data_IF_525597912800
#
_entry.id   IF_525597912800
#
_cell.length_a   1.000
_cell.length_b   1.000
_cell.length_c   1.000
_cell.angle_alpha   90.00
_cell.angle_beta   90.00
_cell.angle_gamma   90.00
#
_symmetry.space_group_name_H-M   'P 1'
#
loop_
_entity.id
_entity.type
_entity.pdbx_description
1 polymer ?
#
# COMPACT_ATOMS: atom_id res chain seq x y z
N UNK A 1 -4.96 47.14 -33.34
CA UNK A 1 -6.24 46.07 -32.69
C UNK A 1 -5.27 44.50 -32.19
N UNK A 2 -4.80 44.68 -31.11
CA UNK A 2 -3.83 43.15 -30.63
C UNK A 2 -4.40 42.67 -29.90
N UNK A 3 -5.52 41.61 -30.63
CA UNK A 3 -6.33 40.13 -29.95
C UNK A 3 -5.18 39.67 -28.84
N UNK A 4 -4.61 40.32 -27.59
CA UNK A 4 -3.91 39.25 -26.61
C UNK A 4 -4.51 37.96 -26.46
N UNK A 5 -5.24 37.21 -26.95
CA UNK A 5 -5.71 35.84 -26.45
C UNK A 5 -4.82 35.05 -25.42
N UNK A 6 -5.03 35.77 -24.02
CA UNK A 6 -4.37 34.72 -23.15
C UNK A 6 -4.77 33.52 -22.95
N UNK A 7 -3.87 33.11 -23.10
CA UNK A 7 -4.10 31.26 -22.71
C UNK A 7 -4.33 31.29 -21.11
N UNK A 8 -5.68 30.68 -20.72
CA UNK A 8 -5.63 30.25 -19.48
C UNK A 8 -5.03 29.38 -19.37
N UNK A 9 -3.97 29.03 -18.81
CA UNK A 9 -3.61 28.20 -18.42
C UNK A 9 -4.25 27.00 -17.64
N UNK A 10 -4.55 25.74 -18.19
CA UNK A 10 -5.18 24.33 -18.04
C UNK A 10 -4.30 24.27 -17.14
N UNK A 11 -4.32 24.59 -15.42
CA UNK A 11 -4.01 23.97 -14.39
C UNK A 11 -4.40 22.46 -14.47
N UNK A 12 -2.99 21.39 -14.81
CA UNK A 12 -3.32 19.93 -14.68
C UNK A 12 -4.32 19.57 -13.55
N UNK A 13 -5.10 19.36 -12.58
CA UNK A 13 -5.78 18.78 -11.31
C UNK A 13 -5.62 17.13 -11.18
N UNK A 14 -4.97 16.21 -12.08
CA UNK A 14 -4.28 15.19 -11.40
C UNK A 14 -3.68 15.30 -10.83
N UNK A 15 -3.52 14.26 -9.47
CA UNK A 15 -2.68 14.66 -8.38
C UNK A 15 -1.35 13.31 -9.05
N UNK A 16 -0.27 14.26 -8.49
CA UNK A 16 1.39 13.54 -8.92
C UNK A 16 1.63 12.63 -7.67
N UNK A 17 1.28 11.38 -8.11
CA UNK A 17 2.17 9.96 -7.80
C UNK A 17 2.83 9.21 -7.60
N UNK A 18 3.85 8.96 -6.29
CA UNK A 18 5.45 9.12 -6.30
C UNK A 18 5.50 7.02 -6.46
N UNK A 19 6.15 6.74 -7.64
CA UNK A 19 6.36 5.26 -7.52
C UNK A 19 7.57 5.08 -7.25
N UNK A 20 8.16 4.35 -6.08
CA UNK A 20 9.90 4.24 -5.92
C UNK A 20 9.67 2.37 -6.51
N UNK A 21 10.87 2.71 -7.37
CA UNK A 21 10.90 1.13 -8.16
C UNK A 21 11.36 -0.50 -7.07
N UNK A 22 11.81 -0.07 -5.87
CA UNK A 22 11.76 -0.91 -5.05
C UNK A 22 13.51 -1.92 -5.72
N UNK A 23 13.40 -3.31 -5.12
CA UNK A 23 14.33 -3.83 -5.82
C UNK A 23 14.62 -4.23 -7.14
N UNK A 24 15.75 -3.31 -7.49
CA UNK A 24 16.08 -3.57 -8.67
C UNK A 24 16.44 -4.74 -9.43
N UNK A 25 16.73 -5.63 -8.16
CA UNK A 25 17.25 -7.39 -9.21
C UNK A 25 16.06 -7.93 -9.01
N UNK A 26 14.85 -7.09 -8.58
CA UNK A 26 13.48 -7.87 -8.46
C UNK A 26 12.71 -7.89 -9.61
N UNK A 27 11.51 -8.33 -9.57
CA UNK A 27 10.46 -7.68 -10.66
C UNK A 27 9.60 -6.20 -10.50
N UNK A 28 10.18 -5.27 -9.26
CA UNK A 28 10.14 -3.70 -9.33
C UNK A 28 10.05 -2.96 -10.47
N UNK A 29 11.16 -3.03 -11.09
CA UNK A 29 11.18 -2.30 -12.49
C UNK A 29 10.49 -2.68 -13.85
N UNK A 30 10.03 -4.03 -13.72
CA UNK A 30 9.62 -4.85 -14.75
C UNK A 30 7.81 -4.57 -14.39
N UNK A 31 7.54 -4.43 -13.82
CA UNK A 31 5.93 -4.27 -12.93
C UNK A 31 5.75 -2.72 -13.28
N UNK A 32 6.52 -1.84 -13.02
CA UNK A 32 6.27 -0.42 -13.26
C UNK A 32 6.17 -0.16 -14.92
N UNK A 33 7.02 -0.33 -15.65
CA UNK A 33 7.18 -0.17 -16.76
C UNK A 33 5.84 -0.92 -17.41
N UNK A 34 5.51 -2.21 -17.11
CA UNK A 34 4.15 -2.70 -17.32
C UNK A 34 2.82 -1.83 -17.22
N UNK A 35 2.68 -1.20 -16.00
CA UNK A 35 1.30 -0.69 -15.65
C UNK A 35 1.71 0.79 -16.09
N UNK A 36 3.20 1.60 -16.47
CA UNK A 36 2.67 2.68 -17.06
C UNK A 36 2.52 2.84 -18.85
N UNK A 37 2.56 1.14 -19.46
CA UNK A 37 2.21 0.96 -20.49
C UNK A 37 0.26 1.73 -20.83
N UNK A 38 -0.27 1.39 -19.48
CA UNK A 38 -1.24 1.82 -19.62
C UNK A 38 -2.20 3.25 -19.66
N UNK A 39 -2.57 3.62 -20.46
CA UNK A 39 -3.05 5.27 -20.84
C UNK A 39 -3.95 5.32 -19.50
N UNK A 40 -4.90 4.26 -18.96
CA UNK A 40 -5.68 4.63 -17.79
C UNK A 40 -4.88 5.31 -16.52
N UNK A 41 -3.88 4.67 -16.27
CA UNK A 41 -2.83 5.22 -15.28
C UNK A 41 -2.62 6.45 -15.08
N UNK A 42 -2.61 7.68 -16.39
CA UNK A 42 -2.26 8.68 -16.79
C UNK A 42 -3.63 9.56 -16.99
N UNK A 43 -4.92 8.57 -16.86
CA UNK A 43 -6.25 9.43 -17.12
C UNK A 43 -6.69 10.02 -15.57
N UNK A 44 -5.86 9.08 -14.70
CA UNK A 44 -6.28 9.49 -12.98
C UNK A 44 -5.25 10.34 -12.88
N UNK A 45 -3.92 9.59 -12.52
CA UNK A 45 -2.96 10.67 -12.44
C UNK A 45 -1.60 11.27 -13.09
N UNK A 46 -0.78 11.60 -12.60
CA UNK A 46 0.66 12.07 -12.91
C UNK A 46 1.53 11.30 -12.37
N UNK A 47 1.99 9.72 -12.52
CA UNK A 47 3.01 9.06 -12.15
C UNK A 47 4.20 9.66 -12.51
N UNK A 48 5.16 9.57 -11.48
CA UNK A 48 6.37 10.17 -11.35
C UNK A 48 7.02 8.98 -10.38
N UNK A 49 8.33 8.06 -11.37
CA UNK A 49 9.21 7.40 -10.92
C UNK A 49 10.20 7.81 -9.88
N UNK A 50 10.70 6.72 -8.76
CA UNK A 50 11.99 7.48 -8.05
C UNK A 50 12.66 6.15 -8.32
N UNK A 51 13.37 6.54 -8.99
CA UNK A 51 14.75 5.32 -9.79
C UNK A 51 15.93 5.52 -10.03
N UNK A 52 16.54 4.24 -10.41
CA UNK A 52 17.99 4.75 -11.03
C UNK A 52 17.47 4.59 -12.78
N UNK A 53 17.34 5.62 -13.40
CA UNK A 53 17.01 5.71 -15.30
C UNK A 53 17.39 5.13 -15.69
N UNK A 54 18.95 4.29 -15.27
CA UNK A 54 19.55 3.39 -16.66
C UNK A 54 18.80 1.89 -16.12
N UNK A 55 18.53 1.76 -14.97
CA UNK A 55 17.67 -0.08 -14.93
C UNK A 55 16.21 0.78 -15.84
N UNK A 56 15.58 1.49 -15.28
CA UNK A 56 14.63 1.57 -16.21
C UNK A 56 14.70 1.92 -17.50
N UNK A 57 15.15 2.32 -17.73
CA UNK A 57 15.75 2.28 -19.62
C UNK A 57 15.89 1.08 -19.67
N UNK A 58 16.66 -0.05 -19.19
CA UNK A 58 16.89 -1.32 -19.77
C UNK A 58 15.47 -1.90 -19.96
N UNK A 59 14.94 -1.86 -18.91
CA UNK A 59 13.60 -2.80 -18.74
C UNK A 59 12.70 -2.31 -19.26
N UNK A 60 12.54 -1.34 -20.23
CA UNK A 60 11.67 -0.55 -21.31
C UNK A 60 12.30 -1.00 -22.47
N UNK A 61 13.59 -1.54 -22.75
CA UNK A 61 14.23 -2.04 -23.85
C UNK A 61 13.52 -3.61 -23.60
N UNK A 62 14.01 -4.38 -22.95
CA UNK A 62 13.94 -6.09 -22.57
C UNK A 62 12.61 -5.85 -22.78
N UNK A 63 11.44 -5.29 -22.86
CA UNK A 63 9.85 -5.35 -22.76
C UNK A 63 10.13 -5.38 -24.36
N UNK A 64 10.54 -4.45 -24.84
CA UNK A 64 9.65 -4.10 -26.22
C UNK A 64 8.86 -2.83 -26.05
N UNK A 65 9.11 -2.18 -25.29
CA UNK A 65 8.25 -1.30 -24.75
C UNK A 65 8.69 0.24 -25.59
N UNK A 66 7.01 0.85 -26.12
CA UNK A 66 7.95 2.16 -26.73
C UNK A 66 7.53 3.31 -25.70
N UNK A 67 7.51 3.01 -24.35
CA UNK A 67 8.06 4.18 -23.11
C UNK A 67 9.08 4.77 -23.66
N UNK A 68 8.87 6.06 -23.53
CA UNK A 68 9.84 7.28 -23.53
C UNK A 68 10.60 7.50 -22.18
N UNK A 69 11.81 8.08 -21.43
CA UNK A 69 11.88 8.51 -20.52
C UNK A 69 12.26 10.14 -20.51
N UNK A 70 11.94 9.77 -19.49
CA UNK A 70 12.06 11.52 -19.57
C UNK A 70 12.83 12.00 -17.81
N UNK A 71 13.76 12.14 -17.58
CA UNK A 71 14.08 13.19 -16.52
C UNK A 71 13.61 14.63 -15.91
N UNK A 72 13.32 14.50 -15.14
CA UNK A 72 13.17 15.77 -14.17
C UNK A 72 13.39 15.57 -12.80
N UNK A 73 13.59 16.87 -12.58
CA UNK A 73 14.85 17.30 -11.39
C UNK A 73 13.94 17.69 -10.29
N UNK A 74 12.48 17.82 -10.12
CA UNK A 74 11.82 18.18 -9.42
C UNK A 74 10.37 17.71 -9.52
N UNK A 75 9.27 17.33 -8.28
CA UNK A 75 7.67 16.69 -8.75
C UNK A 75 7.10 17.53 -9.51
N UNK A 76 7.13 18.81 -9.82
CA UNK A 76 6.65 19.41 -10.35
C UNK A 76 6.70 19.47 -12.24
N UNK A 77 7.17 19.32 -12.18
CA UNK A 77 7.90 18.99 -13.64
C UNK A 77 7.32 17.67 -14.06
N UNK A 78 6.81 16.71 -13.50
CA UNK A 78 5.90 15.72 -13.88
C UNK A 78 4.72 16.16 -14.67
N UNK A 79 4.57 15.48 -16.15
CA UNK A 79 3.56 16.69 -16.93
C UNK A 79 2.62 15.02 -16.93
N UNK A 80 2.79 14.04 -16.66
CA UNK A 80 2.24 12.94 -16.79
C UNK A 80 1.55 12.59 -17.84
N UNK A 81 2.35 13.05 -19.28
CA UNK A 81 2.07 12.80 -20.81
C UNK A 81 2.15 10.93 -21.19
N UNK A 82 0.69 10.54 -21.97
CA UNK A 82 0.98 8.80 -21.87
C UNK A 82 2.00 8.40 -22.81
N UNK A 83 3.01 7.54 -22.62
CA UNK A 83 3.54 6.86 -23.56
C UNK A 83 5.34 7.74 -23.08
N UNK A 84 5.21 8.64 -21.96
CA UNK A 84 6.43 8.62 -21.49
C UNK A 84 6.44 8.91 -19.67
N UNK A 85 7.29 8.08 -19.56
CA UNK A 85 7.85 7.35 -17.90
C UNK A 85 8.58 8.94 -17.19
N UNK A 86 8.01 10.15 -16.33
CA UNK A 86 8.66 10.62 -15.74
C UNK A 86 9.31 9.97 -14.25
N UNK A 87 10.25 11.01 -14.14
CA UNK A 87 11.26 9.56 -13.10
C UNK A 87 12.65 11.20 -12.41
N UNK A 88 12.53 10.85 -11.49
CA UNK A 88 13.47 11.83 -10.32
C UNK A 88 14.63 10.39 -10.74
N UNK A 89 16.09 10.85 -11.26
CA UNK A 89 16.74 9.81 -11.29
C UNK A 89 17.38 9.91 -10.10
N UNK A 90 18.18 9.11 -8.89
CA UNK A 90 18.78 9.22 -8.05
C UNK A 90 20.17 8.43 -8.74
N UNK A 91 20.22 7.83 -9.95
CA UNK A 91 21.76 7.01 -10.09
C UNK A 91 22.56 6.71 -9.22
N UNK A 92 22.16 5.64 -8.82
CA UNK A 92 23.02 5.64 -7.33
C UNK A 92 22.46 3.66 -7.38
N UNK A 93 22.83 2.99 -8.77
CA UNK A 93 23.31 2.02 -8.94
C UNK A 93 24.27 1.57 -10.08
N UNK A 94 25.28 0.75 -9.57
CA UNK A 94 26.07 0.11 -10.98
C UNK A 94 25.40 -0.66 -11.95
N UNK A 95 24.39 -0.99 -12.80
CA UNK A 95 23.99 -1.76 -13.69
C UNK A 95 24.51 -3.23 -13.54
N UNK A 96 25.92 -2.98 -13.45
CA UNK A 96 26.79 -4.03 -13.48
C UNK A 96 26.49 -5.02 -12.35
N UNK A 97 26.35 -4.39 -11.02
CA UNK A 97 25.72 -5.09 -10.24
C UNK A 97 24.70 -6.05 -10.07
N UNK A 98 23.47 -5.13 -10.79
CA UNK A 98 22.44 -5.86 -11.14
C UNK A 98 22.17 -6.74 -11.26
N UNK A 99 21.88 -8.28 -10.98
CA UNK A 99 21.31 -9.44 -11.48
C UNK A 99 20.22 -9.81 -11.08
N UNK A 100 19.20 -9.95 -12.36
CA UNK A 100 18.04 -10.12 -11.77
C UNK A 100 17.86 -11.44 -11.09
N UNK A 101 16.90 -11.59 -10.05
CA UNK A 101 17.06 -13.22 -9.07
C UNK A 101 18.03 -13.46 -8.32
N UNK A 102 19.08 -12.34 -7.83
CA UNK A 102 19.83 -12.43 -6.90
C UNK A 102 20.10 -11.13 -5.78
N UNK A 103 20.62 -11.59 -4.85
CA UNK A 103 20.45 -10.99 -3.56
C UNK A 103 21.29 -9.53 -4.09
N UNK A 104 21.20 -8.56 -3.83
CA UNK A 104 22.09 -7.64 -3.97
C UNK A 104 22.13 -6.15 -3.07
N UNK A 105 22.76 -6.13 -2.04
CA UNK A 105 23.16 -4.85 -1.19
C UNK A 105 23.08 -3.89 -1.71
N UNK A 106 23.91 -3.42 -2.85
CA UNK A 106 23.78 -1.73 -3.44
C UNK A 106 22.18 -1.99 -3.99
N UNK A 107 21.48 -2.81 -4.52
CA UNK A 107 20.18 -2.70 -5.28
C UNK A 107 19.25 -2.22 -3.68
N UNK A 108 19.81 -3.02 -2.18
CA UNK A 108 18.76 -2.57 -1.59
C UNK A 108 18.77 -1.36 -0.63
N UNK A 109 20.08 -0.65 -0.65
CA UNK A 109 20.02 0.72 -0.45
C UNK A 109 19.82 1.43 -1.37
N UNK A 110 20.21 1.26 -2.34
CA UNK A 110 18.97 2.23 -3.47
C UNK A 110 17.40 2.04 -3.30
N UNK A 111 17.11 0.73 -3.04
CA UNK A 111 15.59 1.02 -2.54
C UNK A 111 15.34 1.57 -1.44
N UNK A 112 15.84 1.76 -0.75
CA UNK A 112 15.38 2.28 0.75
C UNK A 112 15.76 3.82 0.60
N UNK A 113 16.73 4.44 -0.39
CA UNK A 113 16.80 5.72 -0.85
C UNK A 113 15.37 6.30 -1.68
N UNK A 114 15.22 5.39 -2.63
CA UNK A 114 13.83 5.88 -3.58
C UNK A 114 13.00 6.13 -2.55
N UNK A 115 12.71 5.15 -1.19
CA UNK A 115 11.39 5.01 -0.27
C UNK A 115 11.47 6.38 0.65
N UNK A 116 12.73 6.77 1.08
CA UNK A 116 13.31 7.68 1.65
C UNK A 116 12.99 9.37 0.72
N UNK A 117 13.05 9.50 -0.07
CA UNK A 117 12.99 9.95 -1.45
C UNK A 117 11.44 10.78 -1.42
N UNK A 118 11.04 9.28 -1.56
CA UNK A 118 9.06 9.35 -1.84
C UNK A 118 8.67 10.22 -0.76
N UNK A 119 9.27 9.28 0.61
CA UNK A 119 8.89 10.00 1.89
C UNK A 119 8.57 11.78 2.22
N UNK A 120 10.16 12.05 1.74
CA UNK A 120 10.37 13.61 1.68
C UNK A 120 9.08 14.57 0.66
N UNK A 121 9.09 13.92 -0.14
CA UNK A 121 8.42 14.55 -1.03
C UNK A 121 6.65 14.37 -0.74
N UNK A 122 6.30 13.35 -0.26
CA UNK A 122 5.32 13.18 0.62
C UNK A 122 4.79 13.93 1.30
N UNK A 123 5.71 14.00 2.47
CA UNK A 123 5.34 14.64 3.94
C UNK A 123 5.41 16.81 3.37
N UNK A 124 6.40 17.04 2.12
CA UNK A 124 6.56 18.40 1.71
C UNK A 124 5.39 18.68 1.10
N UNK A 125 4.04 17.91 0.71
CA UNK A 125 2.93 18.47 0.17
C UNK A 125 3.44 17.94 -1.71
N UNK A 126 4.23 17.66 -2.14
CA UNK A 126 4.50 17.53 -3.31
C UNK A 126 3.99 16.75 -4.17
N UNK A 127 4.20 15.28 -3.94
CA UNK A 127 3.27 13.93 -4.45
C UNK A 127 2.21 13.91 -3.21
N UNK A 128 1.17 13.70 -3.77
CA UNK A 128 -0.01 12.95 -2.92
C UNK A 128 -0.26 11.93 -2.42
N UNK A 129 0.46 10.70 -2.52
CA UNK A 129 0.39 9.76 -2.07
C UNK A 129 1.64 9.33 -3.13
N UNK A 130 2.30 8.19 -1.97
CA UNK A 130 3.57 7.11 -2.49
C UNK A 130 3.09 5.95 -3.39
N UNK A 131 3.43 5.29 -4.16
CA UNK A 131 2.92 3.93 -4.42
C UNK A 131 4.52 2.82 -4.36
N UNK A 132 4.09 1.94 -3.85
CA UNK A 132 5.61 1.25 -3.80
C UNK A 132 5.89 -0.56 -4.15
N UNK A 133 6.98 -0.52 -4.75
CA UNK A 133 6.82 -1.57 -5.60
C UNK A 133 7.96 -2.54 -4.48
N UNK A 134 8.26 -3.82 -4.61
CA UNK A 134 8.02 -4.85 -3.41
C UNK A 134 10.10 -4.70 -3.29
N UNK A 135 10.85 -4.77 -2.40
CA UNK A 135 12.05 -5.01 -1.65
C UNK A 135 12.36 -6.26 -1.26
N UNK A 136 13.28 -6.54 -1.27
CA UNK A 136 13.75 -8.18 -0.58
C UNK A 136 14.35 -7.67 0.80
N UNK A 137 13.56 -8.16 1.46
CA UNK A 137 14.01 -8.12 3.03
C UNK A 137 15.34 -7.88 3.73
N UNK A 138 15.85 -9.34 3.34
CA UNK A 138 17.10 -9.88 3.70
C UNK A 138 17.89 -9.21 2.80
N UNK A 139 18.29 -8.51 1.96
CA UNK A 139 18.84 -8.32 1.15
C UNK A 139 18.98 -6.10 2.29
N UNK A 140 17.81 -6.05 2.46
CA UNK A 140 17.84 -4.65 3.12
C UNK A 140 18.33 -4.79 4.57
N UNK A 141 18.41 -6.18 5.36
CA UNK A 141 18.74 -6.49 6.78
C UNK A 141 20.61 -6.59 6.38
N UNK A 142 20.87 -7.28 4.96
CA UNK A 142 22.35 -6.86 4.88
C UNK A 142 22.97 -5.84 4.30
N UNK A 143 22.07 -4.87 4.09
CA UNK A 143 22.48 -3.79 3.96
C UNK A 143 22.75 -2.85 5.11
N UNK A 144 22.42 -3.22 6.18
CA UNK A 144 22.82 -2.40 7.60
C UNK A 144 20.96 -1.81 8.24
N UNK A 145 20.40 -1.70 7.09
CA UNK A 145 18.89 -1.56 8.01
C UNK A 145 18.20 -2.06 9.01
N UNK A 146 17.91 -1.48 10.23
CA UNK A 146 17.09 -1.79 11.04
C UNK A 146 15.58 -2.29 11.13
N UNK A 147 14.97 -1.59 9.65
CA UNK A 147 13.64 -1.80 9.38
C UNK A 147 13.54 -3.03 8.84
N UNK A 148 12.50 -3.93 8.60
CA UNK A 148 12.30 -5.38 7.81
C UNK A 148 11.37 -5.12 6.86
N UNK A 149 10.88 -3.60 6.95
CA UNK A 149 9.91 -3.58 5.83
C UNK A 149 9.77 -2.07 5.14
N UNK A 150 9.03 -1.84 4.21
CA UNK A 150 8.39 -0.61 3.98
C UNK A 150 7.71 0.34 4.95
N UNK A 151 6.82 -0.51 5.83
CA UNK A 151 5.99 0.19 6.79
C UNK A 151 6.40 0.68 7.56
N UNK A 152 7.59 -0.54 8.24
CA UNK A 152 8.36 -0.10 9.54
C UNK A 152 9.54 1.33 9.12
N UNK A 153 9.79 1.24 8.45
CA UNK A 153 10.94 2.22 7.76
C UNK A 153 10.32 3.81 7.39
N UNK A 154 8.90 3.40 6.80
CA UNK A 154 7.70 4.61 6.60
C UNK A 154 7.86 5.61 8.23
N UNK A 155 7.29 4.50 8.95
CA UNK A 155 6.56 4.97 10.58
C UNK A 155 7.99 5.18 11.44
N UNK A 156 9.48 4.63 11.51
CA UNK A 156 10.52 5.46 11.61
C UNK A 156 10.82 6.78 11.50
N UNK A 157 10.87 7.51 9.76
CA UNK A 157 10.98 8.67 9.20
C UNK A 157 10.09 9.19 9.51
N UNK A 158 8.79 9.16 9.38
CA UNK A 158 7.34 9.82 10.24
C UNK A 158 7.34 10.08 11.46
N UNK A 159 7.79 9.79 12.27
CA UNK A 159 7.63 9.55 13.45
C UNK A 159 6.45 9.19 14.00
N UNK A 160 5.99 8.53 13.38
CA UNK A 160 4.05 8.00 13.53
C UNK A 160 4.35 6.45 14.69
N UNK A 161 3.45 6.74 15.44
CA UNK A 161 3.43 6.26 16.80
C UNK A 161 2.94 5.16 16.77
N UNK A 162 1.54 5.08 16.54
CA UNK A 162 1.02 3.49 15.54
C UNK A 162 1.03 3.72 14.09
N UNK A 163 1.06 2.45 13.50
CA UNK A 163 0.77 2.29 12.24
C UNK A 163 0.22 0.52 12.18
N UNK A 164 -0.67 0.70 10.69
CA UNK A 164 -1.37 -0.92 11.10
C UNK A 164 -1.43 -1.25 8.81
N UNK A 165 -1.29 -2.56 8.41
CA UNK A 165 -1.45 -2.64 7.09
C UNK A 165 -3.23 -2.70 7.11
N UNK A 166 -3.66 -2.18 6.31
CA UNK A 166 -4.66 -2.73 5.30
C UNK A 166 -4.87 -3.54 4.33
N UNK A 167 -5.17 -4.79 4.00
CA UNK A 167 -5.30 -5.39 2.74
C UNK A 167 -6.60 -4.94 2.32
N UNK A 168 -6.62 -4.89 0.67
CA UNK A 168 -7.42 -4.19 -0.32
C UNK A 168 -7.73 -5.24 -1.11
N UNK A 169 -8.67 -5.78 -1.57
CA UNK A 169 -9.30 -6.69 -2.82
C UNK A 169 -10.52 -5.75 -3.24
N UNK A 170 -10.52 -5.38 -4.42
CA UNK A 170 -11.90 -5.14 -4.46
C UNK A 170 -12.36 -4.32 -3.59
N UNK A 171 -13.69 -4.98 -3.25
CA UNK A 171 -14.83 -4.42 -1.69
C UNK A 171 -14.05 -4.37 -0.84
N UNK A 172 -13.35 -5.57 -0.44
CA UNK A 172 -13.17 -6.35 0.57
C UNK A 172 -11.79 -5.37 1.32
N UNK A 173 -12.02 -5.01 2.54
CA UNK A 173 -10.89 -4.07 3.12
C UNK A 173 -10.71 -4.57 4.77
N UNK A 174 -9.20 -5.19 4.87
CA UNK A 174 -9.24 -5.75 6.32
C UNK A 174 -7.96 -5.80 7.09
N UNK A 175 -7.92 -5.01 7.92
CA UNK A 175 -6.90 -4.49 8.84
C UNK A 175 -6.76 -5.60 9.65
N UNK A 176 -5.76 -5.96 10.37
CA UNK A 176 -5.61 -6.81 11.21
C UNK A 176 -5.03 -6.78 12.75
N UNK A 177 -5.40 -7.37 13.73
CA UNK A 177 -5.15 -6.93 15.27
C UNK A 177 -3.46 -7.55 15.68
N UNK A 178 -3.31 -8.42 15.08
CA UNK A 178 -1.92 -8.97 14.78
C UNK A 178 -1.29 -10.07 13.15
N UNK A 179 -0.67 -9.74 13.08
CA UNK A 179 -0.02 -10.61 12.04
C UNK A 179 1.27 -11.32 11.97
N UNK A 180 2.61 -11.30 11.97
CA UNK A 180 3.21 -12.08 11.75
C UNK A 180 3.97 -12.79 13.17
N UNK A 181 3.15 -13.53 13.84
CA UNK A 181 3.08 -14.58 15.00
C UNK A 181 2.33 -15.86 15.24
N UNK A 182 2.78 -16.47 15.68
CA UNK A 182 1.97 -17.93 16.11
C UNK A 182 0.68 -17.84 16.31
N UNK A 183 0.21 -18.78 15.85
CA UNK A 183 -1.61 -18.63 16.41
C UNK A 183 -1.58 -18.71 17.50
N UNK A 184 -1.07 -18.86 18.16
CA UNK A 184 -1.06 -18.99 19.42
C UNK A 184 -1.05 -18.02 20.07
N UNK A 185 0.63 -17.43 19.80
CA UNK A 185 0.62 -15.90 20.49
C UNK A 185 -0.49 -15.24 19.94
N UNK A 186 -0.78 -15.02 18.22
CA UNK A 186 -1.76 -14.35 18.37
C UNK A 186 -3.41 -14.24 19.06
N UNK A 187 -3.76 -15.43 19.48
CA UNK A 187 -4.61 -15.79 20.48
C UNK A 187 -4.43 -14.85 21.65
N UNK A 188 -3.78 -15.09 22.19
CA UNK A 188 -2.84 -14.36 23.11
C UNK A 188 -3.09 -12.79 23.31
N UNK A 189 -2.26 -12.20 22.33
CA UNK A 189 -2.67 -11.04 21.93
C UNK A 189 -4.00 -10.41 22.04
N UNK A 190 -5.60 -10.92 22.05
CA UNK A 190 -6.36 -10.33 22.01
C UNK A 190 -6.83 -10.06 23.37
N UNK A 191 -6.18 -8.63 23.35
CA UNK A 191 -7.00 -8.08 24.32
C UNK A 191 -7.66 -6.80 24.16
N UNK A 192 -8.82 -6.36 24.95
CA UNK A 192 -9.58 -4.95 24.86
C UNK A 192 -8.75 -3.77 24.05
N UNK A 193 -7.64 -3.52 24.86
CA UNK A 193 -6.91 -2.14 24.73
C UNK A 193 -6.39 -2.00 22.97
N UNK A 194 -5.65 -3.57 22.53
CA UNK A 194 -4.81 -2.99 21.29
C UNK A 194 -6.04 -3.43 20.54
N UNK A 195 -7.52 -4.30 20.51
CA UNK A 195 -8.42 -3.84 19.54
C UNK A 195 -8.99 -2.92 19.63
N UNK A 196 -9.25 -1.55 20.87
CA UNK A 196 -9.53 -0.57 20.70
C UNK A 196 -8.52 0.28 20.22
N UNK A 197 -7.33 0.32 20.40
CA UNK A 197 -6.16 1.07 19.73
C UNK A 197 -6.20 0.68 18.38
N UNK A 198 -6.15 -0.37 17.53
CA UNK A 198 -6.80 -0.87 15.96
C UNK A 198 -7.81 -0.14 15.61
N UNK A 199 -8.99 -0.27 16.41
CA UNK A 199 -10.32 0.18 15.83
C UNK A 199 -9.70 2.15 15.52
N UNK A 200 -9.20 2.78 16.64
CA UNK A 200 -9.09 4.58 16.71
C UNK A 200 -7.70 4.55 15.44
N UNK A 201 -6.80 3.72 15.47
CA UNK A 201 -5.84 3.88 14.23
C UNK A 201 -6.99 3.81 12.82
N UNK A 202 -7.57 2.64 12.71
CA UNK A 202 -8.10 2.94 11.44
C UNK A 202 -9.44 3.35 11.17
N UNK A 203 -10.10 4.30 12.68
CA UNK A 203 -11.10 5.28 11.93
C UNK A 203 -10.65 6.60 11.65
N UNK A 204 -9.13 6.92 12.45
CA UNK A 204 -9.10 7.82 11.95
C UNK A 204 -7.87 8.02 10.80
N UNK A 205 -7.36 7.09 10.58
CA UNK A 205 -6.78 7.11 9.08
C UNK A 205 -7.99 6.60 8.12
N UNK A 206 -9.19 6.06 7.82
CA UNK A 206 -9.76 6.59 6.91
C UNK A 206 -10.80 8.09 7.17
N UNK A 207 -11.14 8.45 7.93
CA UNK A 207 -11.42 10.14 8.38
C UNK A 207 -10.78 10.81 7.61
N UNK A 208 -9.79 10.96 8.12
CA UNK A 208 -7.99 11.43 7.40
C UNK A 208 -8.16 11.69 5.73
N UNK A 209 -8.86 10.07 5.60
CA UNK A 209 -8.66 10.15 3.80
C UNK A 209 -10.35 10.63 3.15
N UNK A 210 -10.79 11.41 4.46
CA UNK A 210 -12.56 11.80 3.79
C UNK A 210 -13.22 10.73 4.19
N UNK A 211 -13.28 9.94 4.75
CA UNK A 211 -14.39 8.84 4.91
C UNK A 211 -15.33 9.06 6.37
N UNK A 212 -15.83 10.14 6.14
CA UNK A 212 -16.15 10.36 7.69
C UNK A 212 -16.78 9.49 8.44
N UNK A 213 -17.54 8.43 8.14
CA UNK A 213 -18.06 7.70 9.18
C UNK A 213 -17.98 6.15 8.86
N UNK A 214 -16.60 5.81 8.91
CA UNK A 214 -16.20 4.47 8.52
C UNK A 214 -16.65 3.08 9.34
N UNK A 215 -18.03 2.27 8.69
CA UNK A 215 -18.43 1.35 9.22
C UNK A 215 -18.07 0.27 9.60
N UNK A 216 -16.81 0.04 10.74
CA UNK A 216 -15.64 -0.83 10.48
C UNK A 216 -16.16 -2.42 11.66
N UNK A 217 -16.34 -3.34 11.20
CA UNK A 217 -16.99 -4.53 11.33
C UNK A 217 -15.09 -5.11 12.31
N UNK A 218 -15.94 -6.09 13.53
CA UNK A 218 -14.94 -6.39 14.28
C UNK A 218 -15.47 -7.94 14.17
N UNK A 219 -13.99 -8.66 13.47
CA UNK A 219 -14.35 -10.29 13.31
C UNK A 219 -14.51 -10.71 14.89
N UNK A 220 -14.63 -12.00 14.91
CA UNK A 220 -14.46 -12.75 16.58
C UNK A 220 -13.71 -13.85 15.96
N UNK A 221 -12.99 -14.05 17.20
CA UNK A 221 -12.02 -14.99 17.26
C UNK A 221 -12.16 -16.42 17.65
N UNK A 222 -13.41 -16.80 17.84
CA UNK A 222 -13.44 -18.08 17.97
C UNK A 222 -14.59 -18.57 17.13
N UNK A 223 -15.05 -19.67 16.35
CA UNK A 223 -16.43 -19.77 15.80
C UNK A 223 -17.53 -19.86 16.22
N UNK A 224 -18.04 -19.35 15.39
CA UNK A 224 -19.72 -18.68 15.70
C UNK A 224 -19.86 -17.66 16.66
N UNK A 225 -18.96 -16.80 16.52
CA UNK A 225 -18.74 -15.62 17.89
C UNK A 225 -18.41 -16.26 19.72
N UNK A 226 -18.42 -17.47 19.28
CA UNK A 226 -17.61 -18.05 21.17
C UNK A 226 -18.79 -18.74 21.76
N UNK A 227 -20.07 -18.91 20.89
CA UNK A 227 -21.58 -19.17 21.29
C UNK A 227 -21.95 -18.82 22.55
N UNK A 228 -21.86 -17.74 23.19
CA UNK A 228 -21.86 -17.39 24.42
C UNK A 228 -20.92 -17.65 25.61
N UNK A 229 -19.75 -18.20 25.00
CA UNK A 229 -18.72 -18.41 26.20
C UNK A 229 -18.53 -19.93 26.15
N UNK A 230 -19.36 -20.80 24.85
CA UNK A 230 -18.99 -22.25 25.22
C UNK A 230 -17.78 -22.96 24.57
N UNK A 231 -17.66 -21.96 23.60
CA UNK A 231 -15.97 -21.91 22.42
C UNK A 231 -14.94 -21.25 23.09
N UNK A 232 -14.84 -20.30 24.22
CA UNK A 232 -14.30 -19.24 24.46
C UNK A 232 -14.88 -17.99 24.96
N UNK A 233 -14.19 -17.47 25.61
CA UNK A 233 -14.59 -16.28 26.90
C UNK A 233 -14.12 -14.86 25.83
N UNK A 234 -12.82 -14.68 25.18
CA UNK A 234 -12.32 -13.52 24.61
C UNK A 234 -13.88 -12.93 23.57
N UNK A 235 -14.81 -12.91 23.28
CA UNK A 235 -15.43 -12.52 22.47
C UNK A 235 -16.53 -11.41 23.81
N UNK A 236 -16.35 -11.79 24.84
CA UNK A 236 -17.43 -11.96 26.04
C UNK A 236 -16.29 -10.75 26.77
N UNK A 237 -15.16 -11.11 27.00
CA UNK A 237 -13.81 -10.74 28.03
C UNK A 237 -13.42 -9.52 27.26
N UNK A 238 -13.01 -9.58 25.97
CA UNK A 238 -12.02 -9.20 25.10
C UNK A 238 -12.80 -7.93 24.25
N UNK A 239 -13.63 -8.44 23.24
CA UNK A 239 -13.85 -8.29 22.10
C UNK A 239 -15.36 -7.02 22.15
N UNK A 240 -16.10 -7.54 22.95
CA UNK A 240 -17.01 -6.77 23.14
C UNK A 240 -17.15 -5.32 23.77
N UNK A 241 -16.49 -5.41 24.80
CA UNK A 241 -15.96 -4.73 25.83
C UNK A 241 -15.04 -3.28 24.96
N UNK A 242 -14.18 -4.06 23.74
CA UNK A 242 -13.48 -3.00 23.47
C UNK A 242 -15.06 -2.09 22.06
N UNK A 243 -15.63 -3.30 21.43
CA UNK A 243 -16.44 -2.76 20.51
C UNK A 243 -17.21 -1.49 20.90
N UNK A 244 -17.84 -1.67 22.56
CA UNK A 244 -18.96 -1.02 23.16
C UNK A 244 -18.17 0.18 23.42
N UNK A 245 -16.81 0.63 24.07
CA UNK A 245 -16.01 1.49 23.95
C UNK A 245 -15.49 2.25 22.76
N UNK A 246 -15.25 1.95 21.95
CA UNK A 246 -15.40 2.35 20.60
C UNK A 246 -16.37 2.83 20.24
N UNK A 247 -17.77 2.31 20.41
CA UNK A 247 -19.03 3.44 20.14
C UNK A 247 -19.24 4.80 21.58
N UNK A 248 -18.66 4.30 22.47
CA UNK A 248 -19.02 5.52 23.61
C UNK A 248 -18.07 6.46 23.20
N UNK A 249 -17.21 6.29 22.63
CA UNK A 249 -15.68 7.00 21.72
C UNK A 249 -16.54 7.51 20.32
N UNK A 250 -17.59 6.90 19.52
CA UNK A 250 -17.87 8.04 18.14
C UNK A 250 -17.21 7.33 17.33
N UNK A 251 -16.42 6.06 17.73
CA UNK A 251 -16.18 5.08 16.51
C UNK A 251 -17.49 4.04 16.16
N UNK A 252 -17.92 4.10 14.32
CA UNK A 252 -18.83 3.15 14.06
C UNK A 252 -18.03 1.82 14.00
N UNK A 253 -18.21 0.99 14.96
CA UNK A 253 -17.38 -0.09 15.26
C UNK A 253 -18.78 -1.06 15.33
N UNK A 254 -18.57 -2.15 15.32
CA UNK A 254 -19.93 -3.37 15.00
C UNK A 254 -18.90 -4.54 15.48
N UNK A 255 -19.57 -5.59 15.86
CA UNK A 255 -19.52 -6.75 16.18
C UNK A 255 -19.53 -7.48 17.49
N UNK A 256 -19.02 -8.11 17.77
CA UNK A 256 -18.31 -9.29 17.33
C UNK A 256 -19.13 -9.84 16.36
N UNK A 257 -18.41 -10.29 15.15
CA UNK A 257 -19.40 -10.90 14.41
C UNK A 257 -18.84 -12.34 13.96
N UNK A 258 -19.30 -13.53 13.40
CA UNK A 258 -18.73 -14.57 13.29
C UNK A 258 -17.93 -14.35 11.86
N UNK A 259 -16.32 -15.02 11.83
CA UNK A 259 -15.41 -14.72 10.71
C UNK A 259 -16.07 -15.25 9.87
N UNK A 260 -16.51 -16.61 9.75
CA UNK A 260 -16.62 -17.85 8.35
C UNK A 260 -18.08 -16.69 7.41
N UNK A 261 -18.68 -15.42 8.07
CA UNK A 261 -19.91 -14.47 7.53
C UNK A 261 -19.45 -13.18 7.06
N UNK A 262 -18.41 -12.47 8.20
CA UNK A 262 -18.42 -11.30 8.34
C UNK A 262 -17.65 -10.58 6.53
N UNK A 263 -17.24 -11.55 6.05
CA UNK A 263 -16.70 -10.86 4.86
C UNK A 263 -17.18 -11.09 3.87
N UNK A 264 -17.63 -11.89 4.04
CA UNK A 264 -19.12 -12.03 2.12
C UNK A 264 -19.99 -10.56 2.90
N UNK A 265 -20.29 -10.19 4.23
CA UNK A 265 -21.11 -9.27 4.00
C UNK A 265 -20.35 -7.89 3.78
N UNK A 266 -18.66 -7.79 4.22
CA UNK A 266 -18.36 -6.82 3.97
C UNK A 266 -18.32 -6.82 2.33
N UNK A 267 -17.76 -7.86 1.54
CA UNK A 267 -17.74 -7.82 -0.06
C UNK A 267 -19.60 -6.91 -0.37
N UNK A 268 -20.24 -7.57 0.00
CA UNK A 268 -21.64 -7.16 -0.37
C UNK A 268 -22.11 -6.02 0.25
N UNK A 269 -20.79 -5.10 0.60
CA UNK A 269 -21.50 -3.22 0.90
C UNK A 269 -21.59 -3.09 2.25
N UNK A 270 -22.14 -4.09 2.88
CA UNK A 270 -22.51 -3.61 4.73
C UNK A 270 -20.97 -3.24 5.53
N UNK A 271 -20.31 -3.12 5.34
CA UNK A 271 -19.23 -2.64 6.01
C UNK A 271 -17.88 -2.11 5.22
N UNK A 272 -17.39 -0.88 5.92
CA UNK A 272 -16.42 -0.40 4.96
C UNK A 272 -14.91 -0.93 5.22
N UNK A 273 -14.90 -1.71 6.22
CA UNK A 273 -13.41 -2.42 6.58
C UNK A 273 -13.42 -3.52 7.61
N UNK A 274 -13.11 -4.80 7.92
CA UNK A 274 -12.92 -5.58 8.95
C UNK A 274 -12.32 -5.26 9.47
N UNK A 275 -11.88 -5.53 10.87
CA UNK A 275 -11.06 -5.88 11.56
C UNK A 275 -10.91 -7.45 12.17
N UNK A 276 -10.17 -7.73 11.54
CA UNK A 276 -9.13 -9.15 11.95
C UNK A 276 -8.73 -9.48 13.13
N UNK A 277 -9.04 -10.39 13.69
CA UNK A 277 -7.97 -11.09 15.19
C UNK A 277 -6.40 -11.48 15.21
N UNK A 278 -6.29 -12.40 13.67
CA UNK A 278 -4.99 -12.50 13.28
C UNK A 278 -4.60 -12.84 11.81
N UNK A 279 -3.63 -13.18 11.67
CA UNK A 279 -2.88 -13.21 10.14
C UNK A 279 -4.29 -13.57 9.17
N UNK A 280 -4.14 -15.35 9.01
CA UNK A 280 -5.26 -15.90 8.35
C UNK A 280 -6.73 -15.54 8.43
N UNK A 281 -7.04 -15.15 9.20
CA UNK A 281 -8.27 -14.76 9.26
C UNK A 281 -8.71 -14.07 8.43
N UNK A 282 -7.66 -12.69 8.15
CA UNK A 282 -8.15 -11.86 7.25
C UNK A 282 -7.21 -11.83 5.81
N UNK A 283 -6.02 -12.41 5.78
CA UNK A 283 -5.48 -12.58 4.45
C UNK A 283 -6.15 -14.03 3.50
N UNK A 284 -6.48 -14.88 4.11
CA UNK A 284 -7.11 -15.85 3.48
C UNK A 284 -8.40 -15.46 2.27
N UNK A 285 -9.28 -14.11 3.26
CA UNK A 285 -10.36 -14.49 2.80
C UNK A 285 -10.22 -13.47 1.56
N UNK A 286 -8.78 -12.05 2.01
CA UNK A 286 -8.24 -11.11 0.61
C UNK A 286 -8.03 -11.60 -0.31
N UNK A 287 -6.58 -12.85 0.03
CA UNK A 287 -6.63 -13.83 -1.25
C UNK A 287 -7.15 -14.76 -2.39
N UNK A 288 -8.24 -15.07 -1.57
CA UNK A 288 -9.17 -15.95 -2.23
C UNK A 288 -10.20 -15.13 -3.03
N UNK A 289 -10.42 -13.94 -2.57
CA UNK A 289 -11.10 -12.81 -3.43
C UNK A 289 -10.68 -12.80 -4.48
N UNK A 290 -9.18 -12.31 -4.89
CA UNK A 290 -8.97 -11.44 -5.68
C UNK A 290 -6.81 -11.17 -5.66
N UNK A 291 -6.34 -12.65 -5.92
CA UNK A 291 -5.04 -12.63 -5.26
C UNK A 291 -4.49 -11.48 -6.15
N UNK A 292 -4.25 -11.79 -7.67
CA UNK A 292 -3.47 -11.08 -8.28
C UNK A 292 -4.08 -9.53 -8.09
N UNK A 293 -5.08 -8.90 -7.52
CA UNK A 293 -5.12 -7.66 -7.52
C UNK A 293 -5.54 -7.19 -5.95
N UNK A 294 -4.81 -7.80 -5.14
CA UNK A 294 -4.54 -7.44 -3.97
C UNK A 294 -3.68 -6.82 -3.55
N UNK A 295 -4.11 -5.49 -2.83
CA UNK A 295 -2.69 -4.44 -2.09
C UNK A 295 -2.73 -4.44 -0.70
N UNK A 296 -1.84 -3.77 -0.82
CA UNK A 296 -1.52 -3.08 0.99
C UNK A 296 -1.64 -2.22 1.32
N UNK A 297 -2.83 -1.05 2.24
CA UNK A 297 -2.53 -0.15 2.54
C UNK A 297 -2.03 0.63 3.26
N UNK A 298 -1.56 1.90 4.14
CA UNK A 298 -0.25 2.05 5.08
C UNK A 298 -1.17 2.54 5.98
N UNK A 299 -2.03 2.21 7.23
CA UNK A 299 -2.37 3.24 8.30
C UNK A 299 -1.24 3.76 9.39
N UNK A 300 -1.69 5.30 9.40
CA UNK A 300 -1.03 5.81 10.48
C UNK A 300 0.03 6.60 9.95
N UNK A 301 0.47 6.46 9.20
CA UNK A 301 1.45 7.34 7.68
C UNK A 301 0.59 8.92 7.54
N UNK A 302 1.48 9.80 7.96
CA UNK A 302 1.10 11.24 7.57
C UNK A 302 0.74 11.64 6.23
N UNK A 303 0.91 10.31 5.14
CA UNK A 303 0.50 10.35 4.08
C UNK A 303 0.19 9.34 3.83
N UNK A 304 -0.78 9.31 1.94
CA UNK A 304 -1.52 7.89 1.29
C UNK A 304 -0.01 7.20 1.23
N UNK A 305 0.38 5.89 1.67
CA UNK A 305 0.64 5.06 1.14
C UNK A 305 0.20 3.67 0.44
N UNK A 306 -0.06 3.15 -0.82
CA UNK A 306 -0.32 1.82 -1.25
C UNK A 306 1.22 1.06 -2.20
N UNK A 307 0.43 -0.24 -1.58
CA UNK A 307 1.81 -0.87 -2.27
C UNK A 307 1.10 -1.91 -2.83
N UNK A 308 1.94 -3.13 -4.12
CA UNK A 308 1.61 -4.61 -4.29
C UNK A 308 1.75 -5.22 -2.97
N UNK A 309 1.13 -6.32 -3.26
CA UNK A 309 0.85 -7.39 -1.77
C UNK A 309 1.67 -8.81 -2.34
N UNK A 310 2.62 -8.69 -2.88
CA UNK A 310 3.46 -9.92 -3.67
C UNK A 310 5.59 -9.17 -3.09
N UNK A 311 6.17 -10.30 -2.84
CA UNK A 311 7.65 -9.58 -2.63
C UNK A 311 8.08 -9.52 -4.13
N UNK A 312 9.52 -9.59 -4.22
CA UNK A 312 10.31 -9.55 -5.58
C UNK A 312 10.29 -10.34 -6.45
N UNK A 313 9.72 -11.79 -6.06
CA UNK A 313 9.38 -12.86 -7.11
C UNK A 313 10.81 -13.11 -7.75
N UNK A 314 12.09 -13.05 -7.29
CA UNK A 314 13.40 -13.14 -8.23
C UNK A 314 13.46 -14.48 -9.39
N UNK A 315 12.64 -15.32 -8.89
CA UNK A 315 12.42 -17.05 -9.57
C UNK A 315 11.70 -16.61 -11.02
N UNK A 316 11.33 -15.16 -11.09
CA UNK A 316 10.54 -14.67 -12.39
C UNK A 316 11.20 -13.21 -12.98
N UNK A 317 12.43 -12.37 -12.12
CA UNK A 317 12.94 -11.19 -12.43
C UNK A 317 13.61 -11.50 -13.33
N UNK A 318 13.34 -10.39 -14.51
CA UNK A 318 13.78 -10.43 -16.14
C UNK A 318 13.49 -11.10 -16.71
N UNK A 319 12.74 -11.85 -16.47
CA UNK A 319 11.97 -12.79 -17.88
C UNK A 319 10.53 -12.03 -18.38
N UNK A 320 10.41 -11.02 -17.84
CA UNK A 320 9.09 -10.41 -18.64
C UNK A 320 7.75 -10.66 -18.65
N UNK A 321 7.60 -11.84 -17.14
CA UNK A 321 6.41 -12.51 -16.95
C UNK A 321 5.57 -11.83 -16.22
N UNK A 322 6.40 -11.11 -15.09
CA UNK A 322 5.19 -10.70 -13.80
C UNK A 322 3.87 -9.52 -14.09
N UNK A 323 2.93 -10.13 -13.33
CA UNK A 323 1.71 -9.21 -13.65
C UNK A 323 1.96 -8.19 -13.00
N UNK A 324 1.15 -7.27 -13.68
CA UNK A 324 1.70 -5.20 -13.09
C UNK A 324 0.44 -4.85 -12.67
N UNK A 325 -0.58 -6.04 -12.51
CA UNK A 325 -2.03 -5.77 -11.97
C UNK A 325 -2.09 -5.34 -10.51
N UNK A 326 -1.27 -5.63 -9.70
CA UNK A 326 -1.36 -5.50 -8.00
C UNK A 326 -0.89 -4.42 -7.97
N UNK A 327 0.30 -3.33 -8.81
CA UNK A 327 0.65 -1.96 -9.04
C UNK A 327 -0.29 -1.33 -9.50
N UNK A 328 -1.38 -1.48 -10.59
CA UNK A 328 -2.47 -0.76 -11.09
C UNK A 328 -3.35 -0.79 -10.36
N UNK A 329 -3.45 -1.78 -9.67
CA UNK A 329 -4.73 -1.40 -8.22
C UNK A 329 -4.42 -0.59 -7.27
N UNK A 330 -2.52 -0.74 -7.06
CA UNK A 330 -1.97 0.04 -6.03
C UNK A 330 -2.44 1.96 -6.47
N UNK A 331 -1.89 2.12 -7.44
CA UNK A 331 -1.65 3.62 -8.23
C UNK A 331 -3.35 3.66 -7.92
N UNK A 332 -4.32 3.13 -8.66
CA UNK A 332 -5.85 3.46 -8.57
C UNK A 332 -6.79 3.78 -7.48
N UNK A 333 -5.99 2.78 -6.21
CA UNK A 333 -6.38 2.97 -5.12
C UNK A 333 -6.05 4.27 -4.49
N UNK A 334 -4.50 4.03 -4.58
CA UNK A 334 -4.50 6.05 -4.06
C UNK A 334 -5.10 6.80 -4.36
N UNK A 335 -5.29 7.22 -5.62
CA UNK A 335 -6.12 7.98 -6.40
C UNK A 335 -7.53 8.26 -5.77
N UNK A 336 -8.16 7.12 -5.30
CA UNK A 336 -9.39 6.92 -4.91
C UNK A 336 -9.16 7.81 -3.29
N UNK A 337 -8.31 7.27 -2.71
CA UNK A 337 -8.10 7.82 -1.37
C UNK A 337 -7.58 8.90 -1.37
N UNK A 338 -7.36 10.09 -2.06
CA UNK A 338 -6.95 10.99 -2.60
C UNK A 338 -8.23 12.07 -2.39
N UNK A 339 -9.21 10.70 -3.05
CA UNK A 339 -10.64 12.05 -3.87
C UNK A 339 -11.40 11.72 -2.29
N UNK A 340 -11.15 11.11 -1.19
CA UNK A 340 -12.06 10.96 -0.08
C UNK A 340 -13.52 9.65 -0.79
N UNK A 341 -12.60 8.41 -1.53
CA UNK A 341 -13.62 7.41 -1.88
C UNK A 341 -13.08 5.97 -1.11
N UNK A 342 -13.51 4.92 -0.61
CA UNK A 342 -13.21 4.10 -0.58
C UNK A 342 -14.12 3.42 -1.70
N UNK A 343 -13.02 2.11 -2.16
CA UNK A 343 -13.71 1.31 -3.74
C UNK A 343 -15.21 1.02 -3.32
#
# INVERSE_FOLDING_TARGET
MLDGVARTMIVDKRPIIAITMGDAAGVGPEIIVKALRLKEIYDVCRPLVLADAAIISDVIKSLNSTLKLRRVRSSDRAKGEFGTVDIIDLNNLDRKEVIPGQICIACARAAMEYIARAAELAQQGKVKAVVTAPINKEAVIQAGYGDVGHLEFFARITHAAEYATMLVSGPLRVVHLSTHYSLKEACERVSKDKILAKLRLTHNSLQRWGINYPRIAVAALNPHGGEGGLLGSEEIEQIQPAVKEAQESGINALGPFPADSVFTRAIKGEFDVVLAMYHDQGHIPVKVYGFERSISVALGLPFIRTSVDHGTAFDIAGRGIASSQSLEEAIKVAVRLIEGKLV
#
